data_IF_559382027809
#
_entry.id   IF_559382027809
#
_cell.length_a   1.000
_cell.length_b   1.000
_cell.length_c   1.000
_cell.angle_alpha   90.00
_cell.angle_beta   90.00
_cell.angle_gamma   90.00
#
_symmetry.space_group_name_H-M   'P 1'
#
loop_
_entity.id
_entity.type
_entity.pdbx_description
1 polymer ?
#
# COMPACT_ATOMS: atom_id res chain seq x y z
N UNK A 1 4.00 -14.27 0.44
CA UNK A 1 3.37 -13.27 1.14
C UNK A 1 3.39 -13.45 3.02
N UNK A 2 3.21 -11.91 3.30
CA UNK A 2 3.31 -11.87 4.53
C UNK A 2 2.03 -12.00 5.28
N UNK A 3 1.77 -12.54 6.68
CA UNK A 3 0.59 -13.03 7.11
C UNK A 3 -0.18 -12.10 7.13
N UNK A 4 -0.23 -11.07 7.07
CA UNK A 4 -0.69 -9.79 7.42
C UNK A 4 -1.99 -9.82 6.12
N UNK A 5 -1.13 -9.82 4.99
CA UNK A 5 -2.20 -9.35 3.72
C UNK A 5 -2.74 -10.68 3.36
N UNK A 6 -1.87 -11.95 3.68
CA UNK A 6 -3.27 -13.14 3.33
C UNK A 6 -4.39 -13.35 4.64
N UNK A 7 -4.52 -12.54 5.65
CA UNK A 7 -5.62 -12.41 6.46
C UNK A 7 -6.60 -11.48 5.60
N UNK A 8 -5.99 -10.41 5.38
CA UNK A 8 -6.78 -9.10 4.54
C UNK A 8 -7.65 -9.69 3.30
N UNK A 9 -6.58 -10.82 2.41
CA UNK A 9 -7.45 -11.36 1.40
C UNK A 9 -8.31 -12.30 1.48
N UNK A 10 -7.83 -12.72 3.13
CA UNK A 10 -9.48 -13.97 3.39
C UNK A 10 -10.44 -13.36 3.82
N UNK A 11 -10.34 -12.21 4.20
CA UNK A 11 -11.51 -11.01 4.50
C UNK A 11 -12.31 -10.60 3.52
N UNK A 12 -11.60 -10.08 2.38
CA UNK A 12 -12.12 -10.01 1.04
C UNK A 12 -12.60 -11.39 0.56
N UNK A 13 -12.34 -12.30 0.64
CA UNK A 13 -12.30 -13.53 -0.14
C UNK A 13 -14.06 -14.15 0.31
N UNK A 14 -13.97 -14.34 1.66
CA UNK A 14 -15.33 -14.35 2.95
C UNK A 14 -16.38 -13.49 2.29
N UNK A 15 -15.76 -12.21 2.12
CA UNK A 15 -17.41 -11.07 2.12
C UNK A 15 -17.54 -10.93 0.44
N UNK A 16 -16.47 -11.29 -0.60
CA UNK A 16 -16.91 -11.29 -2.02
C UNK A 16 -17.33 -12.53 -2.87
N UNK A 17 -17.41 -13.56 -1.74
CA UNK A 17 -17.88 -15.14 -2.05
C UNK A 17 -19.02 -15.05 -3.27
N UNK A 18 -19.07 -16.05 -4.04
CA UNK A 18 -20.32 -16.09 -4.97
C UNK A 18 -21.57 -16.89 -4.10
N UNK A 19 -21.12 -17.93 -3.42
CA UNK A 19 -21.78 -18.17 -2.70
C UNK A 19 -22.48 -17.76 -1.40
N UNK A 20 -24.00 -17.24 -1.04
CA UNK A 20 -24.37 -16.45 -0.41
C UNK A 20 -24.16 -17.02 1.14
N UNK A 21 -24.54 -18.07 1.37
CA UNK A 21 -24.27 -18.94 2.66
C UNK A 21 -22.76 -18.72 3.53
N UNK A 22 -21.96 -18.45 2.25
CA UNK A 22 -20.66 -18.48 3.10
C UNK A 22 -20.16 -16.46 3.60
N UNK A 23 -21.17 -15.88 2.25
CA UNK A 23 -21.17 -14.45 2.83
C UNK A 23 -22.09 -14.21 4.13
N UNK A 24 -23.01 -14.54 4.54
CA UNK A 24 -23.89 -14.32 5.55
C UNK A 24 -23.73 -14.87 6.45
N UNK A 25 -22.47 -16.32 6.85
CA UNK A 25 -22.24 -16.57 7.69
C UNK A 25 -21.42 -15.83 8.56
N UNK A 26 -20.68 -14.66 7.88
CA UNK A 26 -19.73 -13.25 8.56
C UNK A 26 -19.00 -14.16 9.54
N UNK A 27 -18.24 -15.00 8.93
CA UNK A 27 -16.96 -16.08 9.51
C UNK A 27 -15.96 -14.64 9.81
N UNK A 28 -15.78 -14.79 11.39
CA UNK A 28 -14.34 -13.72 11.75
C UNK A 28 -13.35 -14.28 11.50
N UNK A 29 -12.40 -13.90 11.24
CA UNK A 29 -11.38 -13.97 10.84
C UNK A 29 -9.77 -13.96 12.00
N UNK A 30 -9.86 -15.05 12.69
CA UNK A 30 -8.93 -14.94 14.01
C UNK A 30 -7.57 -14.45 13.26
N UNK A 31 -7.50 -13.05 14.15
CA UNK A 31 -5.68 -12.50 14.38
C UNK A 31 -5.57 -12.47 15.86
N UNK A 32 -4.40 -11.95 15.60
CA UNK A 32 -3.74 -11.53 17.35
C UNK A 32 -4.40 -10.34 17.92
N UNK A 33 -4.32 -10.09 19.59
CA UNK A 33 -4.69 -9.33 19.95
C UNK A 33 -4.29 -7.61 19.28
N UNK A 34 -3.48 -7.30 18.36
CA UNK A 34 -2.84 -6.36 18.38
C UNK A 34 -3.48 -5.90 16.61
N UNK A 35 -3.90 -6.25 16.28
CA UNK A 35 -4.80 -5.98 15.17
C UNK A 35 -6.03 -6.64 14.51
N UNK A 36 -6.92 -6.03 14.10
CA UNK A 36 -7.95 -7.50 13.72
C UNK A 36 -7.96 -6.60 11.74
N UNK A 37 -8.32 -7.59 11.41
CA UNK A 37 -8.68 -7.98 9.75
C UNK A 37 -9.47 -7.31 8.74
N UNK A 38 -10.63 -7.12 9.82
CA UNK A 38 -11.47 -6.76 9.11
C UNK A 38 -11.72 -4.84 9.17
N UNK A 39 -11.18 -4.46 10.08
CA UNK A 39 -10.75 -2.88 10.65
C UNK A 39 -9.66 -2.76 9.48
N UNK A 40 -8.56 -3.54 8.97
CA UNK A 40 -7.99 -2.92 8.29
C UNK A 40 -8.37 -2.65 6.76
N UNK A 41 -9.01 -3.82 6.17
CA UNK A 41 -9.48 -3.86 5.40
C UNK A 41 -10.24 -2.64 4.97
N UNK A 42 -11.28 -2.28 5.63
CA UNK A 42 -11.93 -1.00 5.70
C UNK A 42 -11.71 -0.08 6.03
N UNK A 43 -10.77 0.19 6.58
CA UNK A 43 -9.78 1.37 6.32
C UNK A 43 -8.75 1.49 4.83
N UNK A 44 -8.54 0.15 4.43
CA UNK A 44 -7.35 0.43 3.38
C UNK A 44 -8.58 0.56 2.32
N UNK A 45 -10.09 0.16 2.22
CA UNK A 45 -10.65 0.66 1.01
C UNK A 45 -11.21 2.14 1.36
N UNK A 46 -11.33 2.32 2.60
CA UNK A 46 -11.51 4.15 2.42
C UNK A 46 -10.55 4.78 1.92
N UNK A 47 -9.26 4.36 2.19
CA UNK A 47 -7.88 4.84 1.69
C UNK A 47 -7.93 4.70 0.04
N UNK A 48 -8.27 3.28 -0.76
CA UNK A 48 -8.88 3.18 -2.08
C UNK A 48 -9.91 4.30 -2.97
N UNK A 49 -11.05 4.49 -1.79
CA UNK A 49 -11.71 5.56 -2.58
C UNK A 49 -11.64 6.81 -2.24
N UNK A 50 -10.69 7.54 -1.04
CA UNK A 50 -9.91 8.84 -1.56
C UNK A 50 -9.04 8.80 -2.55
N UNK A 51 -8.43 8.12 -3.19
CA UNK A 51 -7.86 8.00 -4.12
C UNK A 51 -8.66 7.89 -5.59
N UNK A 52 -9.82 7.29 -5.43
CA UNK A 52 -10.87 7.84 -6.76
C UNK A 52 -11.07 9.56 -6.52
N UNK A 53 -10.99 9.83 -5.64
CA UNK A 53 -11.62 11.35 -5.45
C UNK A 53 -10.21 12.23 -5.71
N UNK A 54 -9.12 11.80 -5.25
CA UNK A 54 -8.03 12.74 -5.50
C UNK A 54 -7.97 12.60 -7.31
N UNK A 55 -7.86 11.28 -7.80
CA UNK A 55 -7.44 11.14 -9.02
C UNK A 55 -6.09 10.77 -9.53
N UNK A 56 -5.71 11.08 -10.51
CA UNK A 56 -4.35 10.76 -10.75
C UNK A 56 -3.19 11.54 -10.62
N UNK A 57 -2.17 11.92 -9.85
CA UNK A 57 -0.96 12.83 -9.29
C UNK A 57 0.21 12.30 -10.28
N UNK A 58 0.72 13.70 -10.11
CA UNK A 58 2.10 13.56 -10.89
C UNK A 58 3.06 12.84 -9.49
N UNK A 59 3.93 11.76 -9.78
CA UNK A 59 4.68 11.25 -8.88
C UNK A 59 6.29 12.00 -8.98
N UNK A 60 6.93 12.03 -8.25
CA UNK A 60 8.05 12.61 -7.93
C UNK A 60 8.29 13.92 -9.06
N UNK A 61 9.58 13.68 -9.75
CA UNK A 61 9.59 14.79 -10.92
C UNK A 61 9.19 14.05 -11.87
N UNK A 62 8.62 13.01 -12.73
CA UNK A 62 7.94 13.11 -13.75
C UNK A 62 6.80 14.08 -14.18
N UNK A 63 6.67 13.83 -15.23
CA UNK A 63 5.97 14.90 -16.01
C UNK A 63 4.19 14.15 -15.28
N UNK A 64 3.02 14.73 -16.01
CA UNK A 64 1.51 14.28 -15.72
C UNK A 64 1.33 13.22 -16.80
N UNK A 65 0.52 12.32 -16.58
CA UNK A 65 0.90 11.29 -17.26
C UNK A 65 1.80 10.12 -17.68
N UNK A 66 2.80 10.43 -17.14
CA UNK A 66 3.76 9.24 -16.65
C UNK A 66 3.58 8.40 -16.28
N UNK A 67 3.89 6.88 -16.42
CA UNK A 67 3.48 5.80 -16.04
C UNK A 67 2.54 5.05 -16.31
N UNK A 68 1.64 4.16 -15.61
CA UNK A 68 0.83 3.33 -15.83
C UNK A 68 -0.12 4.20 -15.08
N UNK A 69 -1.94 3.86 -16.07
CA UNK A 69 -2.79 4.87 -15.52
C UNK A 69 -3.05 4.03 -14.32
N UNK A 70 -3.78 4.76 -12.81
CA UNK A 70 -3.76 3.77 -11.89
C UNK A 70 -5.14 3.26 -12.02
N UNK A 71 -5.74 1.67 -11.12
CA UNK A 71 -6.91 1.42 -11.36
C UNK A 71 -7.48 1.93 -9.94
N UNK A 72 -8.70 2.63 -10.37
CA UNK A 72 -9.56 3.25 -9.27
C UNK A 72 -10.17 2.02 -9.00
N UNK A 73 -10.80 2.20 -8.01
CA UNK A 73 -11.69 1.29 -6.77
C UNK A 73 -13.33 0.99 -7.72
N UNK A 74 -13.63 2.49 -7.64
CA UNK A 74 -14.63 2.39 -8.45
C UNK A 74 -15.37 1.54 -9.50
N UNK A 75 -13.75 1.52 -10.45
CA UNK A 75 -13.84 0.35 -12.07
C UNK A 75 -13.47 -1.02 -11.63
N UNK A 76 -12.77 -1.24 -10.67
CA UNK A 76 -12.01 -2.47 -10.43
C UNK A 76 -12.99 -4.03 -10.02
N UNK A 77 -12.95 -5.03 -11.00
CA UNK A 77 -13.61 -6.16 -10.73
C UNK A 77 -13.28 -6.56 -9.06
N UNK A 78 -13.94 -7.58 -8.91
CA UNK A 78 -13.95 -8.30 -7.88
C UNK A 78 -12.54 -8.85 -7.33
N UNK A 79 -11.59 -9.65 -8.50
CA UNK A 79 -10.40 -10.07 -8.51
C UNK A 79 -9.55 -8.98 -8.44
N UNK A 80 -9.77 -7.92 -8.92
CA UNK A 80 -8.91 -6.73 -8.76
C UNK A 80 -8.92 -5.54 -7.81
N UNK A 81 -10.27 -6.10 -7.02
CA UNK A 81 -9.83 -5.21 -5.68
C UNK A 81 -9.57 -6.11 -4.56
N UNK A 82 -9.21 -7.55 -4.49
CA UNK A 82 -8.10 -8.26 -3.65
C UNK A 82 -6.97 -7.71 -4.11
N UNK A 83 -6.21 -7.84 -4.98
CA UNK A 83 -5.11 -7.33 -5.53
C UNK A 83 -5.30 -5.75 -5.06
N UNK A 84 -5.88 -4.78 -5.15
CA UNK A 84 -5.77 -3.62 -4.76
C UNK A 84 -5.28 -3.27 -3.27
N UNK A 85 -6.39 -3.71 -2.68
CA UNK A 85 -6.35 -4.19 -0.77
C UNK A 85 -4.73 -4.53 -0.59
N UNK A 86 -4.54 -5.85 -0.98
CA UNK A 86 -3.16 -6.04 -0.71
C UNK A 86 -2.37 -5.20 -1.20
N UNK A 87 -2.16 -4.58 -2.15
CA UNK A 87 -1.15 -4.08 -2.44
C UNK A 87 -1.15 -2.51 -1.48
N UNK A 88 -2.29 -2.18 -1.63
CA UNK A 88 -2.49 -0.83 -0.32
C UNK A 88 -2.13 -0.93 0.67
N UNK A 89 -2.11 -2.16 1.42
CA UNK A 89 -2.23 -2.86 2.25
C UNK A 89 -0.60 -2.39 2.60
N UNK A 90 0.48 -3.40 1.86
CA UNK A 90 1.37 -3.35 1.22
C UNK A 90 1.80 -1.92 1.79
N UNK A 91 1.71 -1.03 0.59
CA UNK A 91 1.74 0.67 0.44
C UNK A 91 1.88 1.58 2.14
N UNK A 92 0.79 1.14 2.95
CA UNK A 92 0.80 1.45 4.01
C UNK A 92 2.00 0.71 5.32
N UNK A 93 1.46 -0.42 4.96
CA UNK A 93 3.02 -0.63 5.90
C UNK A 93 4.48 -0.41 5.72
N UNK A 94 4.41 -0.28 4.19
CA UNK A 94 6.32 0.38 3.65
C UNK A 94 5.98 2.11 4.49
N UNK A 95 5.07 2.55 4.19
CA UNK A 95 4.83 3.94 4.84
C UNK A 95 5.32 4.02 6.35
N UNK A 96 4.70 3.13 7.51
CA UNK A 96 4.84 2.82 8.96
C UNK A 96 6.55 2.32 8.88
N UNK A 97 7.18 1.49 8.17
CA UNK A 97 8.10 1.14 7.62
C UNK A 97 9.31 2.70 7.77
N UNK A 98 9.10 3.35 6.93
CA UNK A 98 9.56 4.95 6.34
C UNK A 98 9.84 5.28 7.77
N UNK A 99 8.60 5.99 8.13
CA UNK A 99 8.47 6.70 9.23
C UNK A 99 9.32 6.09 10.54
N UNK A 100 9.58 4.84 10.86
CA UNK A 100 10.13 4.10 11.64
C UNK A 100 11.77 4.22 11.26
N UNK A 101 11.86 3.89 10.24
CA UNK A 101 12.91 4.29 9.81
C UNK A 101 13.96 5.53 9.82
N UNK A 102 12.90 6.86 9.67
CA UNK A 102 13.36 8.50 10.23
C UNK A 102 13.34 8.56 11.60
N UNK A 103 12.74 7.99 11.98
CA UNK A 103 12.48 8.02 13.97
C UNK A 103 13.80 7.55 14.25
N UNK A 104 14.41 6.49 13.83
CA UNK A 104 15.82 5.90 14.13
C UNK A 104 17.17 7.34 14.00
N UNK A 105 17.95 7.22 14.97
CA UNK A 105 18.84 8.56 14.64
C UNK A 105 19.85 8.04 14.22
N UNK A 106 20.82 7.42 14.17
CA UNK A 106 22.41 7.13 12.98
C UNK A 106 21.76 5.69 12.20
N UNK A 107 21.03 5.15 12.42
CA UNK A 107 20.78 3.43 11.73
C UNK A 107 19.74 4.25 10.25
N UNK A 108 18.81 5.72 10.88
CA UNK A 108 18.01 6.39 9.91
C UNK A 108 18.54 7.23 8.98
N UNK A 109 19.98 7.85 9.47
CA UNK A 109 20.73 8.27 8.63
C UNK A 109 20.52 8.68 6.83
N UNK A 110 20.36 7.30 6.41
CA UNK A 110 20.15 7.40 5.39
C UNK A 110 18.50 7.49 4.33
N UNK A 111 17.35 7.88 5.60
CA UNK A 111 16.60 8.72 5.15
C UNK A 111 16.86 10.17 4.80
N UNK A 112 17.99 10.72 5.40
CA UNK A 112 18.14 11.72 4.96
C UNK A 112 18.79 12.33 3.78
N UNK A 113 18.60 13.87 3.48
CA UNK A 113 19.85 14.43 2.34
C UNK A 113 21.24 14.41 2.64
N UNK A 114 21.64 14.61 3.89
CA UNK A 114 23.03 15.14 3.93
C UNK A 114 24.20 14.08 3.67
N UNK A 115 23.95 12.73 3.68
CA UNK A 115 24.98 12.07 3.11
C UNK A 115 24.67 11.91 1.42
N UNK A 116 23.74 13.00 0.86
CA UNK A 116 23.52 13.26 -0.98
C UNK A 116 24.37 14.16 -0.76
N UNK A 117 23.99 15.28 -0.16
CA UNK A 117 24.79 16.58 -0.34
C UNK A 117 26.40 16.83 -0.18
N UNK A 118 27.01 16.10 0.55
CA UNK A 118 28.00 15.89 0.64
C UNK A 118 29.07 14.98 0.00
N UNK A 119 28.32 14.25 -1.30
CA UNK A 119 28.90 13.87 -2.60
C UNK A 119 28.37 15.03 -3.76
N UNK A 120 29.58 14.92 -3.51
CA UNK A 120 30.01 15.41 -5.19
C UNK A 120 30.18 15.21 -6.23
N UNK A 121 28.77 14.67 -7.14
CA UNK A 121 28.84 14.08 -8.23
C UNK A 121 28.80 15.57 -9.06
N UNK A 122 30.23 14.96 -9.63
CA UNK A 122 30.77 15.48 -11.05
C UNK A 122 30.01 14.61 -12.38
N UNK A 123 29.79 15.16 -13.57
CA UNK A 123 29.59 14.87 -14.58
C UNK A 123 30.24 14.11 -15.32
N UNK A 124 31.78 14.37 -14.99
CA UNK A 124 33.14 13.36 -15.34
C UNK A 124 32.63 11.95 -15.05
N UNK A 125 32.19 11.39 -13.89
CA UNK A 125 32.08 10.27 -13.55
C UNK A 125 31.10 8.97 -14.47
N UNK A 126 30.51 9.87 -15.35
CA UNK A 126 29.39 8.91 -15.84
C UNK A 126 29.56 8.89 -17.65
N UNK A 127 30.74 9.15 -17.97
CA UNK A 127 31.45 9.43 -19.18
C UNK A 127 32.50 8.60 -19.68
N UNK A 128 32.53 7.36 -18.70
CA UNK A 128 33.19 5.88 -19.82
C UNK A 128 32.20 4.82 -19.80
#
# INVERSE_FOLDING_TARGET
MGYKKEKDRLVMEMGESTDKSVRDANVQIHTGCKWKAHVEVDQTISRLQQKVTIGRVQVGRAGLGHGEAPKFWSKASRKERKELVVAEVTSIENEQQKVKAIAQGHQGNWTMWESVVSRNISLAQFLD
#
